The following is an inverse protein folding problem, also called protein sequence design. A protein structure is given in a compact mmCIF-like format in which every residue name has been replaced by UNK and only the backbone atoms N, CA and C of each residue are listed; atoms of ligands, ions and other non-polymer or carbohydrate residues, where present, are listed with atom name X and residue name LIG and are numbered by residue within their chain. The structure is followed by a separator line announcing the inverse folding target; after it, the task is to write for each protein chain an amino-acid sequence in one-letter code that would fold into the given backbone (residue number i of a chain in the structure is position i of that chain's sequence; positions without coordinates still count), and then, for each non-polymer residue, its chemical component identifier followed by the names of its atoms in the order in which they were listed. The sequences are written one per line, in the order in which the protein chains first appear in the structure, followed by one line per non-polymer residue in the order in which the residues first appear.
data_IF_722335522556
#
_entry.id   IF_722335522556
#
_cell.length_a   1.000
_cell.length_b   1.000
_cell.length_c   1.000
_cell.angle_alpha   90.00
_cell.angle_beta   90.00
_cell.angle_gamma   90.00
#
_symmetry.space_group_name_H-M   'P 1'
#
loop_
_entity.id
_entity.type
_entity.pdbx_description
1 polymer ?
#
# COMPACT_ATOMS: atom_id res chain seq x y z
N UNK A 1 2.33 -25.43 -8.53
CA UNK A 1 3.34 -23.86 -7.95
C UNK A 1 2.80 -22.61 -7.87
N UNK A 2 2.87 -21.97 -6.97
CA UNK A 2 2.19 -20.94 -6.48
C UNK A 2 1.78 -19.83 -7.42
N UNK A 3 0.73 -19.38 -7.78
CA UNK A 3 0.52 -18.20 -8.56
C UNK A 3 0.69 -17.15 -8.02
N UNK A 4 2.14 -16.36 -8.29
CA UNK A 4 2.28 -14.82 -7.15
C UNK A 4 2.09 -13.30 -8.26
N UNK A 5 1.33 -12.95 -7.55
CA UNK A 5 0.71 -11.89 -8.56
C UNK A 5 1.74 -10.35 -7.78
N UNK A 6 2.09 -9.57 -8.38
CA UNK A 6 2.59 -8.07 -7.93
C UNK A 6 1.81 -7.44 -7.32
N UNK A 7 1.61 -6.59 -5.99
CA UNK A 7 1.20 -5.97 -5.13
C UNK A 7 2.28 -4.75 -4.82
N UNK A 8 1.34 -3.32 -4.50
CA UNK A 8 1.74 -1.98 -4.43
C UNK A 8 2.52 -2.66 -3.59
N UNK A 9 2.95 -3.80 -2.02
CA UNK A 9 3.37 -3.37 -0.67
C UNK A 9 4.58 -4.74 -1.00
N UNK A 10 4.65 -5.29 -2.43
CA UNK A 10 5.06 -6.69 -2.30
C UNK A 10 4.29 -7.61 -3.34
N UNK A 11 3.72 -8.95 -2.87
CA UNK A 11 3.33 -9.90 -3.83
C UNK A 11 1.79 -10.64 -3.11
N UNK A 12 1.19 -10.98 -3.82
CA UNK A 12 0.21 -11.91 -3.24
C UNK A 12 0.51 -13.28 -3.83
N UNK A 13 0.60 -14.28 -3.06
CA UNK A 13 0.63 -15.66 -3.41
C UNK A 13 -0.42 -16.73 -2.90
N UNK A 14 -0.92 -17.56 -4.14
CA UNK A 14 -2.17 -18.31 -4.14
C UNK A 14 -1.45 -19.56 -3.54
N UNK A 15 -1.69 -20.31 -2.39
CA UNK A 15 -1.53 -21.51 -2.17
C UNK A 15 -2.48 -22.47 -2.20
N UNK A 16 -1.40 -23.46 -1.81
CA UNK A 16 -2.89 -24.47 -1.77
C UNK A 16 -4.29 -24.44 -0.72
N UNK A 17 -3.57 -24.20 0.69
CA UNK A 17 -4.49 -23.62 1.75
C UNK A 17 -4.70 -22.18 2.07
N UNK A 18 -4.18 -21.70 1.38
CA UNK A 18 -4.05 -20.34 2.34
C UNK A 18 -2.97 -19.40 1.05
N UNK A 19 -3.49 -18.07 1.50
CA UNK A 19 -3.24 -16.90 0.95
C UNK A 19 -2.04 -16.61 1.34
N UNK A 20 -0.70 -16.31 0.90
CA UNK A 20 0.27 -15.69 1.07
C UNK A 20 1.16 -14.31 0.69
N UNK A 21 1.15 -13.40 1.27
CA UNK A 21 1.01 -12.04 1.24
C UNK A 21 2.55 -11.67 1.85
N UNK A 22 3.43 -11.60 0.50
CA UNK A 22 5.12 -11.37 1.11
C UNK A 22 4.89 -9.79 0.59
N UNK A 23 5.38 -8.83 2.19
CA UNK A 23 5.55 -7.63 1.92
C UNK A 23 6.81 -7.28 1.83
N UNK A 24 7.28 -6.42 1.01
CA UNK A 24 8.89 -5.98 1.25
C UNK A 24 8.96 -4.45 0.68
N UNK A 25 9.23 -3.75 1.57
CA UNK A 25 8.81 -2.23 1.69
C UNK A 25 9.86 -1.86 0.85
N UNK A 26 11.34 -2.75 0.45
CA UNK A 26 12.56 -2.54 -0.15
C UNK A 26 12.32 -3.07 -1.85
N UNK A 27 11.50 -4.00 -2.16
CA UNK A 27 10.60 -4.23 -3.01
C UNK A 27 9.79 -3.19 -3.93
N UNK A 28 9.16 -2.48 -2.84
CA UNK A 28 8.16 -1.43 -3.57
C UNK A 28 8.96 -0.12 -4.12
N UNK A 29 9.68 -0.01 -3.05
CA UNK A 29 10.60 1.70 -3.50
C UNK A 29 11.70 1.17 -4.82
N UNK A 30 12.09 -0.28 -5.16
CA UNK A 30 12.60 -0.79 -6.18
C UNK A 30 12.04 -1.00 -7.08
N UNK A 31 10.73 -1.05 -7.00
CA UNK A 31 9.48 -1.69 -8.39
C UNK A 31 9.06 -0.11 -8.67
N UNK A 32 8.23 0.70 -7.71
CA UNK A 32 8.22 1.79 -7.94
C UNK A 32 9.48 2.60 -8.77
N UNK A 33 10.08 2.82 -8.57
CA UNK A 33 11.75 3.26 -9.08
C UNK A 33 11.60 2.68 -10.84
N UNK A 34 11.51 1.76 -10.64
CA UNK A 34 11.73 0.71 -12.12
C UNK A 34 10.38 1.16 -13.04
N UNK A 35 9.33 0.64 -12.60
CA UNK A 35 7.95 1.37 -13.54
C UNK A 35 8.10 2.56 -14.15
N UNK A 36 8.31 3.45 -13.12
CA UNK A 36 8.39 4.82 -13.14
C UNK A 36 9.21 5.59 -13.76
N UNK A 37 10.62 4.96 -13.68
CA UNK A 37 11.92 6.12 -14.41
C UNK A 37 12.32 4.71 -15.70
N UNK A 38 12.14 3.37 -15.60
CA UNK A 38 12.81 2.78 -16.58
C UNK A 38 11.27 2.82 -17.80
N UNK A 39 10.20 2.22 -17.48
CA UNK A 39 9.13 1.75 -18.47
C UNK A 39 8.22 3.03 -18.53
N UNK A 40 8.03 3.97 -17.58
CA UNK A 40 7.66 4.93 -17.46
C UNK A 40 7.36 5.84 -18.81
N UNK A 41 5.93 6.31 -19.16
CA UNK A 41 6.27 7.34 -20.38
C UNK A 41 6.59 8.86 -19.28
N UNK A 42 7.22 9.86 -20.71
CA UNK A 42 7.68 11.12 -19.84
C UNK A 42 6.79 12.14 -18.78
N UNK A 43 5.78 11.45 -18.84
CA UNK A 43 5.04 12.26 -17.63
C UNK A 43 5.36 11.62 -16.34
N UNK A 44 5.49 10.39 -16.29
CA UNK A 44 5.67 9.30 -15.20
C UNK A 44 6.72 9.79 -14.57
N UNK A 45 8.11 10.00 -15.48
CA UNK A 45 9.56 10.48 -15.11
C UNK A 45 9.45 12.09 -14.41
N UNK A 46 8.23 12.77 -15.01
CA UNK A 46 8.34 14.05 -14.64
C UNK A 46 7.57 14.35 -12.84
N UNK A 47 6.38 13.74 -13.06
CA UNK A 47 5.89 13.39 -11.59
C UNK A 47 6.77 12.37 -10.59
N UNK A 48 7.74 11.79 -10.75
CA UNK A 48 8.63 11.20 -9.53
C UNK A 48 9.89 12.63 -9.69
N UNK A 49 10.11 12.99 -10.45
CA UNK A 49 11.33 14.31 -10.23
C UNK A 49 10.63 15.37 -9.39
N UNK A 50 9.28 15.57 -9.80
CA UNK A 50 8.53 16.44 -9.16
C UNK A 50 8.17 16.37 -7.54
N UNK A 51 7.99 14.99 -7.38
CA UNK A 51 7.93 14.35 -6.06
C UNK A 51 9.53 14.67 -5.07
N UNK A 52 10.30 13.96 -6.07
CA UNK A 52 11.25 13.74 -4.90
C UNK A 52 12.10 15.49 -5.32
N UNK A 53 11.74 16.23 -6.01
CA UNK A 53 12.41 18.08 -5.46
C UNK A 53 11.20 18.36 -4.49
N UNK A 54 10.10 18.21 -4.05
CA UNK A 54 9.39 18.32 -3.42
C UNK A 54 9.46 18.19 -2.23
N UNK A 55 9.57 16.82 -2.01
CA UNK A 55 10.26 16.10 -0.55
C UNK A 55 11.51 16.77 0.01
N UNK A 56 12.69 16.84 -1.20
CA UNK A 56 13.70 17.78 -0.58
C UNK A 56 13.69 19.02 -0.48
N UNK A 57 12.98 19.70 -1.05
CA UNK A 57 12.50 21.47 -1.15
C UNK A 57 11.74 21.30 0.96
N UNK A 58 10.92 20.57 0.93
CA UNK A 58 10.36 20.06 1.99
C UNK A 58 10.90 20.19 3.37
N UNK A 59 11.69 18.85 3.21
CA UNK A 59 13.19 18.73 4.01
C UNK A 59 13.74 20.04 4.51
N UNK A 60 14.39 20.28 3.19
CA UNK A 60 14.90 21.59 3.16
C UNK A 60 14.36 22.92 4.17
N UNK A 61 13.13 23.50 3.91
CA UNK A 61 12.25 24.09 4.46
C UNK A 61 12.18 23.66 6.13
N UNK A 62 11.44 22.67 5.80
CA UNK A 62 11.64 22.00 7.22
C UNK A 62 12.51 22.18 8.06
N UNK A 63 13.59 22.01 8.11
CA UNK A 63 15.40 21.88 8.46
C UNK A 63 15.43 23.05 8.73
N UNK A 64 15.34 24.24 7.56
CA UNK A 64 15.16 25.96 8.23
C UNK A 64 14.46 26.26 9.26
N UNK A 65 13.20 25.65 9.11
CA UNK A 65 12.21 26.72 10.33
C UNK A 65 12.62 25.40 11.39
N UNK A 66 13.39 25.01 11.55
CA UNK A 66 13.72 23.71 12.41
C UNK A 66 15.00 24.49 13.52
N UNK A 67 15.61 25.27 12.70
CA UNK A 67 16.73 25.89 13.14
C UNK A 67 16.10 27.27 13.46
N UNK A 68 15.09 27.75 12.95
CA UNK A 68 14.86 29.10 13.30
C UNK A 68 13.31 28.88 14.45
N UNK A 69 13.05 27.60 15.12
CA UNK A 69 11.89 27.41 16.01
C UNK A 69 12.41 27.02 17.33
N UNK A 70 11.69 27.72 18.46
CA UNK A 70 12.40 27.27 19.63
C UNK A 70 11.97 26.07 19.96
N UNK A 71 12.89 24.98 20.67
CA UNK A 71 12.82 23.87 21.19
C UNK A 71 11.31 23.26 21.62
N UNK A 72 10.66 24.27 22.72
CA UNK A 72 9.32 23.86 23.06
C UNK A 72 8.23 23.63 21.39
N UNK A 73 7.92 24.58 20.67
CA UNK A 73 7.13 24.20 19.43
C UNK A 73 7.60 23.06 18.62
N UNK A 74 8.89 22.92 18.70
CA UNK A 74 9.67 21.52 18.25
C UNK A 74 8.57 20.26 18.78
N UNK A 75 8.61 20.58 19.93
CA UNK A 75 8.33 19.00 21.14
C UNK A 75 7.10 18.81 20.24
N UNK A 76 5.90 20.33 20.55
CA UNK A 76 4.48 20.34 20.08
C UNK A 76 4.05 19.66 18.56
N UNK A 77 5.27 20.06 17.67
CA UNK A 77 4.93 19.34 16.72
C UNK A 77 5.13 17.87 16.11
N UNK A 78 5.83 17.63 16.91
CA UNK A 78 6.53 15.98 17.35
C UNK A 78 5.42 14.93 17.93
N UNK A 79 4.80 15.73 19.40
CA UNK A 79 3.68 15.24 19.70
C UNK A 79 2.58 14.97 19.30
N UNK A 80 2.46 16.08 18.33
CA UNK A 80 0.69 16.17 17.56
C UNK A 80 1.17 15.41 16.84
N UNK A 81 1.85 14.85 15.47
CA UNK A 81 2.35 14.41 14.83
C UNK A 81 2.38 12.29 15.15
N UNK A 82 2.47 12.19 16.49
CA UNK A 82 2.85 11.23 17.11
C UNK A 82 1.41 10.86 17.63
N UNK A 83 0.87 11.60 18.25
CA UNK A 83 -0.81 11.45 19.15
C UNK A 83 -1.58 11.28 17.12
N UNK A 84 -1.51 12.03 16.32
CA UNK A 84 -2.13 11.62 15.04
C UNK A 84 -2.07 9.99 14.73
N UNK A 85 -0.65 10.07 14.55
CA UNK A 85 -0.12 8.65 13.81
C UNK A 85 -1.13 7.75 14.87
N UNK A 86 -0.58 7.75 15.86
CA UNK A 86 -1.41 6.82 17.17
C UNK A 86 -3.22 6.60 17.00
N UNK A 87 -3.30 7.73 16.88
CA UNK A 87 -4.86 8.03 16.72
C UNK A 87 -5.39 6.96 15.71
N UNK A 88 -5.07 7.38 14.19
CA UNK A 88 -4.86 6.29 12.92
C UNK A 88 -4.98 4.75 13.31
N UNK A 89 -3.80 4.53 13.58
CA UNK A 89 -3.25 3.25 13.97
C UNK A 89 -4.45 2.29 14.86
N UNK A 90 -4.60 2.81 15.89
CA UNK A 90 -5.88 3.06 17.08
C UNK A 90 -7.26 2.46 16.33
N UNK A 91 -7.18 3.10 15.45
CA UNK A 91 -8.78 3.05 14.97
C UNK A 91 -8.98 2.36 13.30
N UNK A 92 -7.66 1.82 12.84
CA UNK A 92 -7.63 0.83 12.15
C UNK A 92 -7.75 -0.85 12.73
N UNK A 93 -6.94 -0.29 13.98
CA UNK A 93 -7.18 -1.84 15.11
C UNK A 93 -8.36 -1.97 15.56
N UNK A 94 -9.20 -0.79 15.88
CA UNK A 94 -10.56 -1.47 15.96
C UNK A 94 -11.61 -1.48 14.65
N UNK A 95 -10.75 -1.15 13.48
CA UNK A 95 -11.88 -1.57 12.62
C UNK A 95 -11.21 -3.27 12.08
N UNK A 96 -10.39 -4.02 12.75
CA UNK A 96 -10.27 -5.18 12.10
C UNK A 96 -9.34 -5.24 11.76
N UNK A 97 -8.48 -3.78 10.84
CA UNK A 97 -7.43 -4.27 9.82
C UNK A 97 -6.10 -4.40 10.75
N UNK A 98 -5.70 -5.99 10.12
CA UNK A 98 -4.37 -6.53 10.47
C UNK A 98 -2.87 -6.43 9.96
N UNK A 99 -2.03 -6.89 10.49
CA UNK A 99 -0.45 -7.44 10.06
C UNK A 99 -0.22 -8.43 9.17
N UNK A 100 -1.30 -9.28 8.89
CA UNK A 100 -0.90 -10.69 8.68
C UNK A 100 -0.83 -10.94 7.33
N UNK A 101 0.21 -12.15 7.35
CA UNK A 101 1.06 -12.34 6.37
C UNK A 101 0.60 -13.93 5.27
N UNK A 102 0.31 -14.55 6.34
CA UNK A 102 -1.06 -15.75 5.68
C UNK A 102 -2.01 -15.95 6.55
N UNK A 103 -3.23 -16.31 5.50
CA UNK A 103 -4.65 -15.93 5.31
C UNK A 103 -5.12 -17.74 5.26
N UNK A 104 -5.36 -18.54 6.03
CA UNK A 104 -5.96 -19.45 5.51
C UNK A 104 -7.52 -19.53 4.32
N UNK A 105 -7.62 -20.36 3.86
CA UNK A 105 -8.76 -20.07 2.46
C UNK A 105 -10.61 -20.43 3.43
N UNK A 106 -9.65 -21.47 4.95
CA UNK A 106 -10.78 -21.31 5.62
C UNK A 106 -11.39 -20.45 6.46
N UNK A 107 -10.83 -19.62 6.81
CA UNK A 107 -11.31 -18.53 7.43
C UNK A 107 -11.53 -17.27 6.82
N UNK A 108 -11.35 -17.70 5.47
CA UNK A 108 -11.85 -16.17 4.42
C UNK A 108 -13.62 -16.41 4.36
N UNK A 109 -13.50 -14.96 4.71
CA UNK A 109 -15.61 -15.18 4.85
C UNK A 109 -15.90 -14.60 3.70
N UNK A 110 -15.23 -13.46 3.16
CA UNK A 110 -15.22 -12.03 1.68
C UNK A 110 -14.25 -11.36 1.39
N UNK A 111 -14.19 -11.35 0.26
CA UNK A 111 -13.12 -10.99 -0.68
C UNK A 111 -13.74 -9.79 -1.70
N UNK A 112 -13.33 -8.61 -1.22
CA UNK A 112 -14.12 -6.93 -2.06
C UNK A 112 -13.18 -6.55 -2.94
N UNK A 113 -12.95 -6.35 -4.17
CA UNK A 113 -12.71 -5.44 -4.97
C UNK A 113 -13.16 -4.20 -4.46
N UNK A 114 -12.11 -2.38 -3.79
CA UNK A 114 -12.63 -1.34 -4.55
C UNK A 114 -12.05 -0.72 -5.14
N UNK A 115 -12.45 -0.71 -6.17
CA UNK A 115 -11.85 0.37 -7.26
C UNK A 115 -11.31 1.62 -7.17
N UNK A 116 -10.52 2.02 -7.21
CA UNK A 116 -9.76 3.20 -7.14
C UNK A 116 -10.60 4.51 -7.93
N UNK A 117 -11.64 5.19 -7.57
CA UNK A 117 -12.09 6.41 -8.59
C UNK A 117 -11.39 7.56 -8.87
N UNK A 118 -10.38 7.64 -8.56
CA UNK A 118 -9.13 8.54 -8.88
C UNK A 118 -7.71 8.07 -9.03
N UNK A 119 -7.32 8.81 -9.76
CA UNK A 119 -5.37 8.74 -9.89
C UNK A 119 -4.90 9.06 -8.37
N UNK A 120 -5.52 9.24 -7.24
CA UNK A 120 -4.78 9.59 -5.92
C UNK A 120 -5.31 8.35 -5.22
N UNK A 121 -6.36 7.54 -5.66
CA UNK A 121 -6.99 6.35 -4.80
C UNK A 121 -6.07 5.31 -5.47
N UNK A 122 -5.85 4.10 -4.76
CA UNK A 122 -5.34 2.96 -5.64
C UNK A 122 -6.23 1.83 -5.63
N UNK A 123 -7.25 1.08 -6.31
CA UNK A 123 -7.93 -0.27 -6.27
C UNK A 123 -7.48 -1.16 -5.43
N UNK A 124 -7.75 -1.53 -4.53
CA UNK A 124 -7.45 -2.89 -3.21
C UNK A 124 -8.68 -3.57 -3.05
N UNK A 125 -8.06 -5.15 -2.95
CA UNK A 125 -8.66 -5.93 -2.24
C UNK A 125 -8.72 -5.80 -1.05
N UNK A 126 -9.82 -6.36 -0.61
CA UNK A 126 -10.42 -6.22 1.30
C UNK A 126 -10.61 -7.92 1.47
N UNK A 127 -9.66 -8.23 2.29
CA UNK A 127 -10.22 -9.76 2.52
C UNK A 127 -10.40 -9.53 3.77
N UNK A 128 -11.72 -10.36 3.82
CA UNK A 128 -12.26 -10.50 5.87
C UNK A 128 -11.82 -11.97 6.01
N UNK A 129 -11.66 -12.01 7.12
CA UNK A 129 -10.93 -13.26 7.94
C UNK A 129 -11.57 -13.66 9.24
N UNK A 130 -11.19 -14.60 9.13
CA UNK A 130 -11.37 -15.41 10.82
C UNK A 130 -12.70 -13.99 11.80
N UNK A 131 -13.05 -14.17 12.79
CA UNK A 131 -13.91 -13.09 13.86
C UNK A 131 -13.35 -11.44 13.74
N UNK A 132 -13.90 -10.93 12.68
CA UNK A 132 -13.77 -9.17 12.50
C UNK A 132 -12.15 -9.03 11.90
N UNK A 133 -11.29 -9.76 11.13
CA UNK A 133 -10.64 -9.29 11.02
C UNK A 133 -10.26 -9.04 9.30
N UNK A 134 -9.58 -8.07 8.89
CA UNK A 134 -9.46 -7.41 7.43
C UNK A 134 -8.32 -7.13 7.23
N UNK A 135 -7.69 -7.65 6.04
CA UNK A 135 -6.55 -7.26 5.17
C UNK A 135 -6.54 -6.51 3.76
N UNK A 136 -5.94 -5.35 3.93
CA UNK A 136 -5.82 -4.30 2.78
C UNK A 136 -5.12 -5.36 1.74
N UNK A 137 -5.24 -5.65 0.33
CA UNK A 137 -4.11 -5.88 -0.31
C UNK A 137 -3.82 -4.42 -1.47
N UNK A 138 -3.42 -3.74 -0.94
CA UNK A 138 -3.13 -2.79 -2.12
C UNK A 138 -2.65 -2.86 -3.41
N UNK A 139 -3.27 -2.23 -4.59
CA UNK A 139 -2.81 -2.10 -6.26
C UNK A 139 -2.23 -1.21 -6.56
N UNK A 140 -1.41 -1.36 -7.53
CA UNK A 140 -0.86 0.00 -7.88
C UNK A 140 -1.83 1.12 -8.64
N UNK A 141 -1.57 1.79 -8.62
CA UNK A 141 -2.72 3.00 -9.45
C UNK A 141 -3.16 2.33 -10.53
N UNK A 142 -4.07 2.44 -11.34
CA UNK A 142 -4.45 2.11 -12.76
C UNK A 142 -3.57 3.04 -13.58
N UNK A 143 -2.75 3.88 -13.37
CA UNK A 143 -1.83 4.73 -14.49
C UNK A 143 -0.67 3.63 -14.97
N UNK A 144 -0.38 2.30 -14.10
CA UNK A 144 0.58 1.95 -13.86
C UNK A 144 0.46 0.99 -15.03
N UNK A 145 1.03 0.43 -16.21
CA UNK A 145 0.79 -0.39 -17.29
C UNK A 145 0.18 -2.04 -16.82
N UNK A 146 -0.18 -2.76 -16.80
CA UNK A 146 -0.81 -3.84 -16.73
C UNK A 146 -1.42 -4.03 -15.22
N UNK A 147 -1.99 -2.97 -14.71
CA UNK A 147 -2.80 -3.59 -13.15
C UNK A 147 -3.76 -4.03 -13.49
N UNK A 148 -4.70 -3.58 -14.38
CA UNK A 148 -5.90 -4.65 -15.09
C UNK A 148 -5.82 -5.91 -15.06
N UNK A 149 -5.18 -6.55 -15.56
CA UNK A 149 -4.70 -7.53 -15.80
C UNK A 149 -4.06 -8.34 -14.37
N UNK A 150 -3.12 -7.65 -13.88
CA UNK A 150 -2.95 -7.84 -12.61
C UNK A 150 -4.32 -8.13 -10.97
N UNK A 151 -5.44 -7.10 -11.70
CA UNK A 151 -5.91 -7.54 -10.58
C UNK A 151 -7.00 -8.88 -11.47
N UNK A 152 -7.64 -8.65 -12.78
CA UNK A 152 -7.85 -10.09 -13.20
C UNK A 152 -7.11 -11.15 -12.66
N UNK A 153 -6.16 -11.45 -12.75
CA UNK A 153 -5.08 -12.25 -12.29
C UNK A 153 -5.24 -12.58 -10.65
N UNK A 154 -5.74 -11.63 -9.69
CA UNK A 154 -6.32 -11.48 -8.62
C UNK A 154 -7.37 -12.48 -8.33
N UNK A 155 -8.25 -11.82 -9.16
CA UNK A 155 -9.75 -11.95 -9.10
C UNK A 155 -9.68 -13.15 -9.32
N UNK A 156 -9.52 -13.98 -10.45
CA UNK A 156 -8.71 -15.62 -11.13
C UNK A 156 -8.49 -16.48 -10.37
N UNK A 157 -7.77 -15.81 -9.30
CA UNK A 157 -6.62 -16.71 -8.36
C UNK A 157 -7.93 -16.98 -6.97
N UNK A 158 -8.69 -15.97 -6.40
CA UNK A 158 -9.39 -15.86 -5.67
C UNK A 158 -10.49 -16.97 -6.09
N UNK A 159 -11.29 -16.69 -7.32
CA UNK A 159 -12.69 -17.90 -8.09
C UNK A 159 -12.02 -19.15 -8.43
N UNK A 160 -11.19 -19.44 -8.41
CA UNK A 160 -10.32 -20.42 -8.14
C UNK A 160 -10.40 -21.59 -6.71
N UNK A 161 -10.59 -20.76 -5.95
CA UNK A 161 -10.43 -21.11 -4.44
C UNK A 161 -11.62 -21.12 -4.07
N UNK A 162 -12.89 -20.15 -4.95
CA UNK A 162 -14.48 -19.85 -4.74
C UNK A 162 -14.89 -19.09 -3.70
N UNK A 163 -13.59 -18.60 -4.09
CA UNK A 163 -13.91 -16.66 -3.56
C UNK A 163 -14.56 -15.76 -4.24
#
# INVERSE_FOLDING_TARGET
MLRQVKTKRGRIGFGEDNVVLTENYLDYFRNLYRDLWVEGKTHHKASLFALTFAISFGLTVSMLSLMMLSIDVLVVLLASLVSFYGFVWVVQRFRGFTTDRKISYDDIEDVRLVEGKSWLTCPRFIISYGQDKRRYVSMHSHLLPGVSSRIEEIEEGFEEKGF
#
